data_IF_456603690720
#
_entry.id   IF_456603690720
#
_cell.length_a   1.000
_cell.length_b   1.000
_cell.length_c   1.000
_cell.angle_alpha   90.00
_cell.angle_beta   90.00
_cell.angle_gamma   90.00
#
_symmetry.space_group_name_H-M   'P 1'
#
loop_
_entity.id
_entity.type
_entity.pdbx_description
1 polymer ?
#
# COMPACT_ATOMS: atom_id res chain seq x y z
N UNK A 1 -4.75 12.93 32.22
CA UNK A 1 -5.37 12.60 30.63
C UNK A 1 -4.98 12.88 29.90
N UNK A 2 -4.38 11.51 29.29
CA UNK A 2 -3.44 11.23 27.79
C UNK A 2 -4.45 11.97 26.74
N UNK A 3 -3.86 13.32 26.26
CA UNK A 3 -4.05 14.20 25.13
C UNK A 3 -3.68 13.17 23.91
N UNK A 4 -5.16 12.56 23.33
CA UNK A 4 -4.93 11.72 22.01
C UNK A 4 -3.94 12.57 21.18
N UNK A 5 -3.22 11.50 20.30
CA UNK A 5 -2.14 12.34 19.43
C UNK A 5 -3.40 12.92 18.33
N UNK A 6 -2.48 13.72 17.30
CA UNK A 6 -2.71 13.92 15.86
C UNK A 6 -2.65 13.10 14.64
N UNK A 7 -3.16 12.67 14.10
CA UNK A 7 -2.99 11.50 13.10
C UNK A 7 -2.10 12.95 11.67
N UNK A 8 -1.48 12.16 11.26
CA UNK A 8 -0.43 13.07 9.95
C UNK A 8 -0.28 12.40 8.74
N UNK A 9 -1.40 13.09 7.89
CA UNK A 9 -1.70 12.48 6.30
C UNK A 9 -0.72 12.26 5.46
N UNK A 10 0.86 13.11 5.88
CA UNK A 10 1.87 12.48 5.12
C UNK A 10 2.76 11.55 5.25
N UNK A 11 2.60 11.09 6.55
CA UNK A 11 3.36 9.95 7.15
C UNK A 11 2.89 9.08 7.75
N UNK A 12 1.44 9.44 7.94
CA UNK A 12 0.34 7.90 8.24
C UNK A 12 0.63 7.74 9.60
N UNK A 13 1.18 8.65 10.72
CA UNK A 13 1.64 8.09 11.44
C UNK A 13 0.74 8.91 12.71
N UNK A 14 0.73 8.88 13.71
CA UNK A 14 -0.58 9.58 15.23
C UNK A 14 1.19 10.36 16.11
N UNK A 15 0.88 11.23 15.93
CA UNK A 15 1.98 12.34 17.00
C UNK A 15 1.21 13.31 17.96
N UNK A 16 2.39 13.53 18.75
CA UNK A 16 1.60 14.38 19.61
C UNK A 16 1.04 15.54 19.70
N UNK A 17 0.55 16.32 19.99
CA UNK A 17 -0.24 18.01 19.61
C UNK A 17 0.96 18.67 19.47
N UNK A 18 2.19 19.06 20.69
CA UNK A 18 3.21 19.60 20.20
C UNK A 18 3.84 19.01 18.93
N UNK A 19 3.60 18.61 18.06
CA UNK A 19 4.14 17.88 16.71
C UNK A 19 3.45 18.66 15.84
N UNK A 20 2.36 19.13 15.91
CA UNK A 20 1.67 20.29 14.73
C UNK A 20 1.89 21.88 15.08
N UNK A 21 2.26 22.48 14.12
CA UNK A 21 1.97 23.47 14.60
C UNK A 21 0.16 24.47 13.80
N UNK A 22 0.07 25.25 14.61
CA UNK A 22 -1.87 26.00 14.33
C UNK A 22 -2.14 25.52 13.01
N UNK A 23 -1.16 26.11 11.71
CA UNK A 23 -1.73 25.44 10.20
C UNK A 23 -1.92 24.34 9.99
N UNK A 24 -0.47 23.39 10.54
CA UNK A 24 -0.61 22.08 10.02
C UNK A 24 -1.22 21.04 11.46
N UNK A 25 -2.35 21.38 12.09
CA UNK A 25 -3.69 20.65 12.62
C UNK A 25 -4.58 20.70 11.38
N UNK A 26 -4.94 21.65 11.23
CA UNK A 26 -6.29 22.20 10.04
C UNK A 26 -5.77 21.21 9.08
N UNK A 27 -4.39 21.10 8.21
CA UNK A 27 -4.59 20.48 7.61
C UNK A 27 -3.78 18.96 7.65
N UNK A 28 -3.47 18.45 8.65
CA UNK A 28 -3.29 17.43 9.31
C UNK A 28 -1.85 17.00 8.91
N UNK A 29 -0.94 17.93 9.25
CA UNK A 29 0.76 18.02 8.71
C UNK A 29 1.03 18.19 9.65
N UNK A 30 1.98 17.13 10.26
CA UNK A 30 3.38 17.62 11.23
C UNK A 30 4.11 18.62 10.53
N UNK A 31 4.98 19.14 12.02
CA UNK A 31 6.01 19.79 11.89
C UNK A 31 6.86 19.62 10.74
N UNK A 32 7.88 18.04 10.94
CA UNK A 32 8.60 17.62 10.08
C UNK A 32 8.09 17.41 8.47
N UNK A 33 6.47 16.77 8.38
CA UNK A 33 6.10 16.71 7.01
C UNK A 33 6.01 17.92 6.63
N UNK A 34 5.77 19.27 7.66
CA UNK A 34 5.32 20.53 6.87
C UNK A 34 6.37 21.44 6.44
N UNK A 35 7.97 20.47 6.66
CA UNK A 35 9.37 21.00 5.99
C UNK A 35 9.44 20.66 5.18
N UNK A 36 8.81 19.54 4.57
CA UNK A 36 9.62 18.77 3.31
C UNK A 36 8.71 19.59 1.95
N UNK A 37 9.73 19.37 1.23
CA UNK A 37 9.50 19.91 -0.34
C UNK A 37 7.86 19.49 -0.71
N UNK A 38 7.13 20.09 -1.40
CA UNK A 38 5.91 20.17 -1.84
C UNK A 38 5.69 18.97 -2.76
N UNK A 39 6.44 18.68 -4.06
CA UNK A 39 6.80 17.52 -4.56
C UNK A 39 6.87 16.03 -3.58
N UNK A 40 8.03 16.11 -2.65
CA UNK A 40 7.97 15.01 -1.89
C UNK A 40 6.93 14.79 -0.65
N UNK A 41 6.58 16.10 -0.29
CA UNK A 41 5.04 15.85 0.82
C UNK A 41 3.78 15.32 -0.03
N UNK A 42 3.39 15.51 -1.39
CA UNK A 42 2.72 15.38 -2.00
C UNK A 42 2.99 13.72 -2.53
N UNK A 43 4.06 12.86 -3.07
CA UNK A 43 4.40 11.86 -2.79
C UNK A 43 4.39 10.52 -2.36
N UNK A 44 4.29 10.99 -0.66
CA UNK A 44 4.07 10.37 0.54
C UNK A 44 2.68 10.75 0.91
N UNK A 45 2.08 11.79 0.40
CA UNK A 45 0.84 11.59 0.72
C UNK A 45 0.17 10.66 -0.04
N UNK A 46 0.76 10.54 -1.08
CA UNK A 46 -0.38 9.88 -1.89
C UNK A 46 0.15 7.92 -1.94
N UNK A 47 1.26 8.24 -1.53
CA UNK A 47 1.78 6.47 -1.04
C UNK A 47 1.06 6.14 -0.16
N UNK A 48 0.71 7.12 0.98
CA UNK A 48 0.51 6.96 2.56
C UNK A 48 -1.74 6.31 2.07
N UNK A 49 -2.08 7.31 1.56
CA UNK A 49 -3.83 6.82 0.90
C UNK A 49 -3.29 5.90 0.30
N UNK A 50 -2.48 4.92 -0.52
CA UNK A 50 -2.62 3.85 -1.80
C UNK A 50 -2.86 2.83 -0.23
N UNK A 51 -1.50 2.74 0.54
CA UNK A 51 -1.47 1.48 1.80
C UNK A 51 -2.40 2.00 2.74
N UNK A 52 -3.31 2.99 2.94
CA UNK A 52 -4.39 3.03 3.73
C UNK A 52 -5.78 2.64 3.57
N UNK A 53 -6.32 2.25 1.94
CA UNK A 53 -7.25 1.91 0.98
C UNK A 53 -7.75 0.71 2.01
N UNK A 54 -9.22 1.14 2.26
CA UNK A 54 -10.14 -0.29 2.78
C UNK A 54 -9.92 -1.05 1.72
N UNK A 55 -10.60 -2.48 2.32
CA UNK A 55 -10.19 -3.22 0.93
C UNK A 55 -11.20 -3.03 0.17
N UNK A 56 -12.75 -3.10 0.80
CA UNK A 56 -13.64 -2.83 -0.40
C UNK A 56 -13.27 -1.27 -0.70
N UNK A 57 -13.36 -0.77 -1.92
CA UNK A 57 -13.39 0.41 -2.25
C UNK A 57 -14.88 1.14 -3.11
N UNK A 58 -14.94 2.37 -2.56
CA UNK A 58 -16.02 3.11 -3.38
C UNK A 58 -15.85 3.21 -4.96
N UNK A 59 -16.90 3.30 -6.11
CA UNK A 59 -16.51 3.55 -7.20
C UNK A 59 -15.52 5.35 -7.05
N UNK A 60 -15.60 6.25 -6.35
CA UNK A 60 -14.41 6.89 -6.25
C UNK A 60 -13.52 6.82 -6.38
N UNK A 61 -13.25 5.58 -4.86
CA UNK A 61 -11.86 5.21 -4.84
C UNK A 61 -11.11 4.18 -6.06
N UNK A 62 -11.83 3.70 -6.53
CA UNK A 62 -11.64 3.10 -7.35
C UNK A 62 -10.98 3.83 -8.53
N UNK A 63 -12.05 5.11 -8.85
CA UNK A 63 -11.84 5.44 -9.93
C UNK A 63 -10.46 6.61 -9.94
N UNK A 64 -9.96 7.00 -8.46
CA UNK A 64 -8.63 7.76 -7.95
C UNK A 64 -7.91 6.41 -8.38
N UNK A 65 -7.69 5.47 -7.25
CA UNK A 65 -6.89 4.47 -7.48
C UNK A 65 -6.84 3.88 -9.66
N UNK A 66 -7.34 3.99 -10.29
CA UNK A 66 -7.25 3.59 -11.87
C UNK A 66 -6.71 4.93 -12.35
N UNK A 67 -6.97 6.34 -12.00
CA UNK A 67 -6.04 7.46 -12.30
C UNK A 67 -4.73 7.05 -11.65
N UNK A 68 -4.06 6.73 -10.58
CA UNK A 68 -2.78 6.77 -10.41
C UNK A 68 -2.11 5.57 -10.90
N UNK A 69 -2.30 4.65 -11.15
CA UNK A 69 -2.02 3.79 -12.00
C UNK A 69 -1.27 4.44 -13.63
N UNK A 70 -1.31 5.98 -13.78
CA UNK A 70 -0.90 6.61 -15.27
C UNK A 70 -0.54 7.61 -14.28
N UNK A 71 -0.06 7.63 -13.21
CA UNK A 71 1.01 8.89 -12.67
C UNK A 71 2.11 9.06 -13.00
N UNK A 72 2.93 10.37 -13.57
CA UNK A 72 3.92 10.41 -13.77
C UNK A 72 5.03 10.03 -13.05
N UNK A 73 4.70 9.55 -11.98
CA UNK A 73 5.79 9.18 -10.97
C UNK A 73 6.01 7.71 -10.86
N UNK A 74 6.62 6.97 -11.27
CA UNK A 74 7.00 5.59 -11.36
C UNK A 74 6.73 4.75 -10.11
N UNK A 75 6.86 5.09 -8.61
CA UNK A 75 6.70 4.87 -7.63
C UNK A 75 5.42 4.88 -7.08
N UNK A 76 4.62 6.08 -7.73
CA UNK A 76 3.38 6.15 -7.57
C UNK A 76 1.99 5.12 -8.45
N UNK A 77 2.78 4.91 -9.41
CA UNK A 77 2.45 4.02 -10.60
C UNK A 77 2.18 2.65 -10.16
N UNK A 78 3.23 2.27 -10.20
CA UNK A 78 3.26 0.80 -9.85
C UNK A 78 3.15 0.18 -8.36
N UNK A 79 2.84 0.74 -7.35
CA UNK A 79 2.08 0.98 -5.89
C UNK A 79 0.68 0.74 -6.25
N UNK A 80 0.44 1.87 -6.87
CA UNK A 80 -1.55 1.74 -7.45
C UNK A 80 -1.36 0.21 -8.17
N UNK A 81 -0.43 0.17 -9.59
CA UNK A 81 -1.23 -1.02 -9.74
C UNK A 81 -1.18 -2.61 -9.09
N UNK A 82 -0.06 -2.42 -8.17
CA UNK A 82 -0.13 -3.74 -7.07
C UNK A 82 -1.25 -3.45 -6.43
N UNK A 83 -1.64 -2.15 -5.80
CA UNK A 83 -3.25 -2.42 -5.27
C UNK A 83 -4.41 -2.95 -6.09
N UNK A 84 -3.82 -2.51 -6.94
CA UNK A 84 -4.99 -3.02 -7.35
C UNK A 84 -5.52 -4.21 -7.99
N UNK A 85 -3.81 -4.96 -8.74
CA UNK A 85 -3.96 -6.61 -8.71
C UNK A 85 -3.90 -7.59 -7.58
N UNK A 86 -3.93 -6.93 -6.25
CA UNK A 86 -4.07 -7.59 -5.21
C UNK A 86 -5.79 -7.68 -5.03
N UNK A 87 -6.41 -6.84 -5.28
CA UNK A 87 -7.83 -6.38 -4.93
C UNK A 87 -9.10 -7.33 -6.23
N UNK A 88 -8.26 -7.19 -7.50
CA UNK A 88 -9.13 -7.57 -8.50
C UNK A 88 -8.65 -8.39 -9.52
N UNK A 89 -7.32 -8.67 -9.48
CA UNK A 89 -7.27 -10.02 -10.34
C UNK A 89 -5.52 -10.43 -9.81
N UNK A 90 -5.86 -10.98 -8.42
CA UNK A 90 -5.10 -12.04 -7.54
C UNK A 90 -4.42 -12.67 -8.64
N UNK A 91 -4.79 -13.47 -9.77
CA UNK A 91 -4.35 -14.72 -9.93
C UNK A 91 -2.93 -13.58 -10.93
N UNK A 92 -2.77 -12.47 -11.13
CA UNK A 92 -1.46 -11.54 -11.46
C UNK A 92 0.03 -11.84 -10.72
N UNK A 93 -0.82 -11.93 -9.54
CA UNK A 93 0.12 -12.12 -8.31
C UNK A 93 0.44 -13.75 -8.01
N UNK A 94 0.16 -14.68 -8.98
CA UNK A 94 0.25 -15.81 -8.30
C UNK A 94 1.19 -16.09 -8.89
N UNK A 95 2.43 -16.59 -8.34
CA UNK A 95 3.41 -17.22 -8.97
C UNK A 95 2.72 -18.68 -10.09
N UNK A 96 3.38 -18.90 -11.40
CA UNK A 96 3.13 -20.16 -11.99
C UNK A 96 3.71 -21.23 -10.88
N UNK A 97 2.91 -21.83 -10.13
CA UNK A 97 3.47 -22.87 -8.90
C UNK A 97 2.93 -24.02 -9.84
N UNK A 98 2.28 -24.11 -11.40
CA UNK A 98 1.60 -25.34 -11.68
C UNK A 98 2.83 -26.46 -11.95
N UNK A 99 3.74 -25.65 -12.30
CA UNK A 99 5.10 -26.21 -12.37
C UNK A 99 5.77 -27.34 -11.04
N UNK A 100 6.15 -26.58 -10.22
CA UNK A 100 7.20 -27.28 -9.12
C UNK A 100 5.74 -28.24 -7.86
N UNK A 101 4.63 -28.03 -8.13
CA UNK A 101 3.69 -28.64 -7.06
C UNK A 101 3.59 -30.19 -7.92
N UNK A 102 4.01 -30.49 -8.89
CA UNK A 102 3.78 -31.48 -9.86
C UNK A 102 4.71 -32.47 -9.74
N UNK A 103 6.04 -32.24 -9.41
CA UNK A 103 7.05 -32.92 -9.07
C UNK A 103 7.76 -32.96 -8.23
N UNK A 104 7.07 -32.58 -6.90
CA UNK A 104 7.27 -33.35 -5.80
C UNK A 104 6.12 -34.53 -5.66
N UNK A 105 5.14 -34.43 -6.80
CA UNK A 105 4.01 -35.31 -6.34
C UNK A 105 4.56 -37.04 -7.36
N UNK A 106 5.34 -36.66 -8.30
CA UNK A 106 5.89 -37.45 -9.29
C UNK A 106 7.17 -38.09 -8.78
N UNK A 107 7.81 -37.87 -6.94
CA UNK A 107 8.75 -38.56 -6.65
C UNK A 107 8.33 -39.24 -5.71
N UNK A 108 6.85 -39.48 -5.47
CA UNK A 108 6.71 -40.58 -3.90
C UNK A 108 6.09 -42.07 -4.63
N UNK A 109 6.29 -41.67 -6.02
CA UNK A 109 5.97 -43.88 -6.27
C UNK A 109 7.16 -44.73 -6.86
N UNK A 110 8.23 -44.34 -6.27
CA UNK A 110 9.79 -45.10 -7.04
C UNK A 110 10.25 -45.88 -5.64
N UNK A 111 9.89 -46.10 -4.20
CA UNK A 111 10.40 -46.67 -3.37
C UNK A 111 9.53 -47.91 -3.30
N UNK A 112 9.97 -48.83 -4.24
CA UNK A 112 9.86 -50.66 -3.83
C UNK A 112 9.06 -51.44 -2.95
N UNK A 113 8.62 -51.94 -4.01
CA UNK A 113 7.72 -53.69 -3.90
C UNK A 113 9.22 -54.90 -3.38
N UNK A 114 8.73 -55.02 -1.84
CA UNK A 114 9.63 -56.46 -1.10
C UNK A 114 8.35 -56.65 -0.14
N UNK A 115 8.64 -57.92 0.06
CA UNK A 115 7.70 -58.81 0.93
C UNK A 115 6.62 -59.33 1.06
#
# INVERSE_FOLDING_TARGET
MKKHGHYCKVCGEYKANEKFSGKGYAAHICKKCAALPPDVRSAQMIENKLLSLPWRLSKEQIKWLNNKTHDKRPEIRELAQEQLNMRFHPERLAPDDSDEFEDLLLNEDDDEDEW
#
